data_IF_292145836644
#
_entry.id   IF_292145836644
#
_cell.length_a   1.000
_cell.length_b   1.000
_cell.length_c   1.000
_cell.angle_alpha   90.00
_cell.angle_beta   90.00
_cell.angle_gamma   90.00
#
_symmetry.space_group_name_H-M   'P 1'
#
loop_
_entity.id
_entity.type
_entity.pdbx_description
1 polymer ?
#
# COMPACT_ATOMS: atom_id res chain seq x y z
N UNK A 1 46.01 -3.40 -31.80
CA UNK A 1 45.08 -2.47 -30.80
C UNK A 1 44.60 -1.31 -31.18
N UNK A 2 43.03 -1.53 -31.32
CA UNK A 2 42.58 -0.44 -31.08
C UNK A 2 41.12 -0.39 -30.84
N UNK A 3 40.61 0.17 -29.65
CA UNK A 3 39.42 0.55 -29.13
C UNK A 3 38.35 0.63 -29.26
N UNK A 4 36.80 0.19 -29.25
CA UNK A 4 35.90 1.17 -29.83
C UNK A 4 35.17 0.71 -28.49
N UNK A 5 34.70 1.47 -27.27
CA UNK A 5 33.37 1.32 -26.57
C UNK A 5 32.37 1.19 -27.28
N UNK A 6 31.30 0.40 -26.93
CA UNK A 6 29.99 0.21 -27.24
C UNK A 6 28.86 1.01 -25.95
N UNK A 7 28.82 2.01 -26.34
CA UNK A 7 28.19 3.06 -25.35
C UNK A 7 26.28 2.42 -25.84
N UNK A 8 25.81 1.70 -24.49
CA UNK A 8 24.57 1.37 -23.89
C UNK A 8 23.75 2.58 -23.55
N UNK A 9 23.03 3.27 -24.54
CA UNK A 9 21.59 4.37 -24.51
C UNK A 9 20.32 3.42 -23.87
N UNK A 10 20.06 3.77 -22.85
CA UNK A 10 18.70 3.16 -22.40
C UNK A 10 17.70 4.02 -22.58
N UNK A 11 16.80 4.09 -23.25
CA UNK A 11 15.91 4.84 -23.58
C UNK A 11 14.71 5.14 -22.62
N UNK A 12 14.91 6.21 -21.54
CA UNK A 12 13.49 6.72 -21.00
C UNK A 12 14.05 7.97 -20.63
N UNK A 13 13.85 8.76 -21.79
CA UNK A 13 13.50 10.61 -21.99
C UNK A 13 12.51 11.11 -20.84
N UNK A 14 13.24 11.93 -19.46
CA UNK A 14 12.28 12.86 -18.44
C UNK A 14 11.17 13.31 -19.40
N UNK A 15 9.98 12.74 -19.27
CA UNK A 15 8.69 13.74 -19.50
C UNK A 15 8.59 14.83 -18.90
N UNK A 16 8.80 15.85 -19.23
CA UNK A 16 8.20 17.21 -18.86
C UNK A 16 6.96 17.24 -19.08
N UNK A 17 6.28 17.66 -17.70
CA UNK A 17 4.55 17.42 -17.40
C UNK A 17 4.26 18.72 -18.67
N UNK A 18 2.82 18.18 -19.25
CA UNK A 18 1.95 18.98 -20.14
C UNK A 18 1.05 19.48 -19.02
N UNK A 19 0.91 20.97 -19.20
CA UNK A 19 -0.44 22.05 -18.23
C UNK A 19 -1.50 21.74 -19.20
N UNK A 20 -2.60 21.35 -18.66
CA UNK A 20 -3.48 21.14 -19.29
C UNK A 20 -4.56 21.45 -18.18
N UNK A 21 -5.36 22.69 -18.56
CA UNK A 21 -6.17 23.56 -17.44
C UNK A 21 -7.39 22.43 -17.47
N UNK A 22 -7.89 23.08 -16.15
CA UNK A 22 -9.38 22.07 -15.58
C UNK A 22 -10.14 23.48 -16.08
N UNK A 23 -11.20 23.28 -17.09
CA UNK A 23 -12.16 24.05 -17.21
C UNK A 23 -13.48 23.31 -16.41
N UNK A 24 -14.43 24.12 -15.21
CA UNK A 24 -15.04 23.41 -14.51
C UNK A 24 -16.59 23.97 -15.00
N UNK A 25 -17.44 22.83 -15.29
CA UNK A 25 -18.39 22.94 -15.70
C UNK A 25 -19.83 22.05 -14.98
N UNK A 26 -20.18 22.88 -13.95
CA UNK A 26 -21.48 22.19 -13.01
C UNK A 26 -22.68 22.36 -13.67
N UNK A 27 -23.63 21.74 -14.45
CA UNK A 27 -24.89 21.99 -14.60
C UNK A 27 -25.75 20.73 -14.48
N UNK A 28 -26.56 20.94 -13.36
CA UNK A 28 -27.61 19.86 -12.69
C UNK A 28 -29.06 20.08 -13.52
N UNK A 29 -29.37 18.56 -13.97
CA UNK A 29 -30.90 18.88 -14.02
C UNK A 29 -31.27 17.48 -13.59
N UNK A 30 -32.26 17.51 -12.72
CA UNK A 30 -33.20 16.29 -12.32
C UNK A 30 -34.02 15.98 -13.23
N UNK A 31 -34.40 14.44 -13.53
CA UNK A 31 -36.04 14.10 -14.07
C UNK A 31 -36.01 12.86 -12.94
N UNK A 32 -37.22 13.07 -12.45
CA UNK A 32 -38.12 11.90 -11.80
C UNK A 32 -38.65 10.84 -12.89
N UNK A 33 -38.70 9.89 -12.53
CA UNK A 33 -39.28 8.28 -13.30
C UNK A 33 -39.63 6.81 -12.64
N UNK A 34 -40.18 7.17 -11.81
CA UNK A 34 -41.15 5.84 -11.49
C UNK A 34 -40.91 4.78 -12.17
N UNK A 35 -40.33 3.51 -11.78
CA UNK A 35 -41.29 2.11 -12.31
C UNK A 35 -41.09 0.87 -11.57
N UNK A 36 -41.59 0.05 -11.02
CA UNK A 36 -42.04 -0.29 -10.33
C UNK A 36 -41.32 -2.01 -10.62
N UNK A 37 -40.90 -2.69 -9.41
CA UNK A 37 -41.31 -4.14 -9.31
C UNK A 37 -40.67 -5.19 -10.18
N UNK A 38 -39.66 -6.20 -9.49
CA UNK A 38 -40.08 -7.71 -9.31
C UNK A 38 -39.04 -8.30 -8.61
N UNK A 39 -40.24 -9.24 -7.85
CA UNK A 39 -39.58 -10.05 -6.60
C UNK A 39 -38.97 -11.34 -6.88
N UNK A 40 -38.00 -11.83 -6.44
CA UNK A 40 -37.75 -13.38 -6.67
C UNK A 40 -36.78 -13.11 -5.21
N UNK A 41 -37.24 -13.94 -4.05
CA UNK A 41 -36.65 -14.76 -2.99
C UNK A 41 -35.95 -15.73 -3.41
N UNK A 42 -34.74 -15.71 -2.73
CA UNK A 42 -33.69 -17.61 -2.89
C UNK A 42 -33.24 -17.69 -1.59
N UNK A 43 -33.74 -18.28 -0.25
CA UNK A 43 -33.43 -19.16 0.27
C UNK A 43 -31.32 -18.74 0.81
N UNK A 44 -31.55 -18.30 1.95
CA UNK A 44 -30.11 -18.27 3.23
C UNK A 44 -30.23 -19.78 2.94
N UNK A 45 -28.97 -20.27 3.01
CA UNK A 45 -28.77 -21.60 4.04
C UNK A 45 -27.14 -21.51 4.16
N UNK A 46 -27.71 -21.00 6.24
CA UNK A 46 -26.41 -21.30 6.97
C UNK A 46 -26.03 -22.11 7.07
N UNK A 47 -24.98 -22.55 6.82
CA UNK A 47 -24.39 -23.65 7.53
C UNK A 47 -23.46 -23.12 8.53
N UNK A 48 -23.93 -23.35 9.82
CA UNK A 48 -23.51 -23.29 11.18
C UNK A 48 -22.04 -23.86 11.32
N UNK A 49 -21.10 -23.97 11.68
CA UNK A 49 -20.29 -24.67 12.72
C UNK A 49 -19.79 -24.28 13.98
N UNK A 50 -20.21 -24.79 14.58
CA UNK A 50 -20.19 -24.38 16.13
C UNK A 50 -18.56 -25.10 16.66
N UNK A 51 -17.84 -24.23 17.30
CA UNK A 51 -16.51 -25.70 17.83
C UNK A 51 -16.58 -25.14 19.45
N UNK A 52 -17.31 -26.27 19.92
CA UNK A 52 -17.30 -26.10 20.96
C UNK A 52 -16.03 -25.94 21.61
N UNK A 53 -15.46 -25.25 22.68
CA UNK A 53 -14.41 -25.05 23.51
C UNK A 53 -13.64 -26.13 24.40
N UNK A 54 -12.28 -25.84 24.87
CA UNK A 54 -11.73 -26.65 26.26
C UNK A 54 -11.08 -25.19 26.72
N UNK A 55 -11.38 -24.84 28.15
CA UNK A 55 -10.84 -24.36 28.73
C UNK A 55 -10.13 -25.12 29.44
N UNK A 56 -8.69 -24.34 30.08
CA UNK A 56 -7.71 -25.20 31.22
C UNK A 56 -7.34 -23.85 31.58
N UNK A 57 -8.06 -23.37 32.88
CA UNK A 57 -7.40 -22.12 34.23
C UNK A 57 -6.51 -22.92 34.11
N UNK A 58 -5.43 -22.32 34.81
CA UNK A 58 -4.27 -22.39 35.53
C UNK A 58 -4.45 -21.10 36.62
N UNK A 59 -4.44 -21.24 37.94
CA UNK A 59 -4.97 -20.05 38.79
C UNK A 59 -3.07 -19.58 39.50
N UNK A 60 -3.05 -18.20 39.67
CA UNK A 60 -2.56 -17.89 40.99
C UNK A 60 -1.05 -18.10 41.08
N UNK A 61 0.05 -16.81 41.53
CA UNK A 61 0.46 -16.52 42.79
C UNK A 61 0.55 -15.22 42.76
N UNK A 62 0.32 -14.81 44.19
CA UNK A 62 0.39 -13.27 44.75
C UNK A 62 1.63 -13.31 45.65
N UNK A 63 2.27 -12.45 45.57
CA UNK A 63 3.04 -11.73 46.59
C UNK A 63 3.33 -10.25 46.70
N UNK A 64 3.50 -10.30 48.16
CA UNK A 64 3.25 -8.74 48.87
C UNK A 64 4.65 -8.38 49.38
N UNK A 65 3.96 -6.83 49.41
CA UNK A 65 5.07 -6.76 50.27
C UNK A 65 5.75 -4.94 50.21
N UNK A 66 5.05 -4.18 50.39
CA UNK A 66 5.90 -3.06 51.46
C UNK A 66 6.93 -2.09 51.27
N UNK A 67 7.11 -0.97 51.59
CA UNK A 67 6.51 0.09 52.06
C UNK A 67 7.60 1.28 51.99
N UNK A 68 7.32 2.38 51.71
CA UNK A 68 7.79 3.77 52.78
C UNK A 68 6.88 5.24 51.68
N UNK A 69 6.61 5.88 52.62
CA UNK A 69 5.77 7.23 53.01
C UNK A 69 6.75 8.35 52.87
N UNK A 70 6.10 9.69 52.90
CA UNK A 70 6.63 10.92 53.23
C UNK A 70 6.32 11.93 52.21
N UNK A 71 4.39 12.19 52.49
CA UNK A 71 4.22 13.86 52.73
C UNK A 71 5.42 15.34 52.43
N UNK A 72 4.85 16.05 51.75
CA UNK A 72 3.91 17.34 52.08
C UNK A 72 3.26 18.43 51.41
N UNK A 73 2.07 18.48 50.43
CA UNK A 73 1.63 19.99 51.39
C UNK A 73 2.38 21.36 50.01
N UNK A 74 1.46 21.88 49.25
CA UNK A 74 1.14 23.41 48.77
C UNK A 74 0.90 24.27 47.75
N UNK A 75 0.09 24.39 47.19
CA UNK A 75 -0.51 25.62 46.67
C UNK A 75 0.41 26.76 45.76
N UNK A 76 -0.41 26.86 44.26
CA UNK A 76 -0.81 28.60 43.72
C UNK A 76 -0.22 28.22 42.40
N UNK A 77 -1.37 28.32 41.50
CA UNK A 77 -1.59 29.49 40.50
C UNK A 77 -0.82 30.15 39.66
N UNK A 78 -0.57 29.78 38.51
CA UNK A 78 -0.65 30.96 37.37
C UNK A 78 -0.06 30.47 35.83
N UNK A 79 -0.36 30.56 35.17
CA UNK A 79 0.47 30.69 33.51
C UNK A 79 0.35 29.74 32.72
N UNK A 80 -0.45 30.02 32.04
CA UNK A 80 -0.33 28.80 30.35
C UNK A 80 1.44 29.22 29.56
N UNK A 81 2.04 28.41 29.51
CA UNK A 81 3.18 28.26 28.84
C UNK A 81 3.04 27.29 28.07
N UNK A 82 3.81 27.29 27.16
CA UNK A 82 3.95 26.29 25.30
C UNK A 82 4.46 25.60 25.94
N UNK A 83 3.84 24.33 25.61
CA UNK A 83 4.47 22.64 25.83
C UNK A 83 5.68 22.59 24.59
N UNK A 84 6.43 22.12 25.56
CA UNK A 84 7.59 21.84 24.42
C UNK A 84 7.22 20.63 24.87
N UNK A 85 7.24 19.60 23.37
CA UNK A 85 7.45 18.24 23.53
C UNK A 85 8.91 17.90 23.97
N UNK A 86 9.21 17.34 25.43
CA UNK A 86 10.19 16.40 25.42
C UNK A 86 10.37 15.05 24.33
N UNK A 87 11.20 14.91 23.91
CA UNK A 87 11.62 13.47 23.56
C UNK A 87 12.43 12.66 24.26
N UNK A 88 11.60 11.86 25.22
CA UNK A 88 12.50 11.17 25.94
C UNK A 88 12.31 9.85 25.46
N UNK A 89 13.40 9.36 24.86
CA UNK A 89 13.76 7.72 24.20
C UNK A 89 14.12 8.02 22.91
N UNK A 90 15.32 8.17 23.17
CA UNK A 90 16.44 8.36 21.73
C UNK A 90 16.96 6.79 21.84
N UNK A 91 16.22 5.62 21.28
CA UNK A 91 17.38 4.81 20.53
C UNK A 91 18.02 4.72 19.56
N UNK A 92 19.41 4.72 20.48
CA UNK A 92 20.48 5.24 19.70
C UNK A 92 20.89 4.56 18.08
N UNK A 93 20.98 5.29 17.19
CA UNK A 93 20.74 4.87 15.93
C UNK A 93 21.71 3.86 15.66
N UNK A 94 21.34 2.36 14.86
CA UNK A 94 21.99 1.58 14.18
C UNK A 94 22.65 2.72 13.05
N UNK A 95 23.86 3.00 12.56
CA UNK A 95 24.85 3.60 11.70
C UNK A 95 23.96 2.79 10.25
N UNK A 96 23.47 4.56 9.45
CA UNK A 96 23.20 3.85 8.30
C UNK A 96 23.92 3.29 7.70
N UNK A 97 23.80 2.08 6.61
CA UNK A 97 24.76 1.94 5.29
C UNK A 97 24.74 2.84 4.68
N UNK A 98 26.15 3.42 4.30
CA UNK A 98 27.16 4.79 3.93
C UNK A 98 26.07 4.53 2.87
N UNK A 99 25.49 4.02 2.14
CA UNK A 99 24.95 3.86 0.25
C UNK A 99 23.65 4.87 0.53
N UNK A 100 22.78 4.65 1.67
CA UNK A 100 22.03 5.58 1.54
C UNK A 100 22.46 7.34 2.50
N UNK A 101 23.05 7.27 3.45
CA UNK A 101 23.19 8.77 3.58
C UNK A 101 23.60 9.71 2.88
N UNK A 102 24.11 9.48 1.30
CA UNK A 102 24.62 10.35 0.60
C UNK A 102 24.04 10.99 -0.43
N UNK A 103 22.42 10.71 -0.11
CA UNK A 103 21.45 11.09 -1.03
C UNK A 103 20.55 12.43 -0.67
N UNK A 104 20.81 12.44 0.86
CA UNK A 104 19.71 13.28 1.51
C UNK A 104 19.87 14.73 0.89
N UNK A 105 21.00 15.49 0.63
CA UNK A 105 20.93 17.01 0.15
C UNK A 105 20.33 16.55 -0.89
N UNK A 106 20.25 15.96 -1.89
CA UNK A 106 19.71 16.09 -3.28
C UNK A 106 18.13 16.22 -3.34
N UNK A 107 17.46 15.51 -2.09
CA UNK A 107 15.79 15.44 -2.34
C UNK A 107 15.77 16.68 -1.47
N UNK A 108 16.30 17.55 -0.38
CA UNK A 108 16.28 18.99 -0.32
C UNK A 108 15.35 19.85 -1.09
N UNK A 109 15.43 19.93 -2.27
CA UNK A 109 14.57 20.97 -3.40
C UNK A 109 12.97 20.02 -3.28
N UNK A 110 12.99 18.98 -3.61
CA UNK A 110 11.79 17.97 -4.17
C UNK A 110 10.96 18.46 -2.43
N UNK A 111 11.60 17.98 -0.88
CA UNK A 111 10.42 17.72 0.00
C UNK A 111 10.21 19.32 0.83
N UNK A 112 11.51 20.21 0.63
CA UNK A 112 10.98 21.18 1.10
C UNK A 112 10.74 22.63 0.71
N UNK A 113 10.57 22.27 -1.18
CA UNK A 113 9.83 23.44 -1.88
C UNK A 113 8.17 22.96 -2.15
N UNK A 114 7.37 23.81 -1.49
CA UNK A 114 5.90 23.62 -1.56
C UNK A 114 5.49 23.23 -3.08
N UNK A 115 4.70 22.12 -2.79
CA UNK A 115 3.58 22.01 -4.64
C UNK A 115 4.60 20.81 -5.34
N UNK A 116 5.79 20.50 -4.72
CA UNK A 116 6.46 19.45 -5.54
C UNK A 116 6.40 18.14 -5.50
N UNK A 117 6.50 17.56 -6.56
CA UNK A 117 5.72 16.58 -6.56
C UNK A 117 6.80 15.10 -6.00
N UNK A 118 6.83 14.15 -5.57
CA UNK A 118 7.86 13.21 -4.92
C UNK A 118 7.99 12.68 -6.18
N UNK A 119 9.91 11.76 -6.40
CA UNK A 119 10.18 10.99 -7.48
C UNK A 119 10.20 9.53 -6.80
N UNK A 120 10.38 8.79 -7.68
CA UNK A 120 10.56 7.38 -7.73
C UNK A 120 11.84 6.88 -6.53
N UNK A 121 12.49 8.37 -6.69
CA UNK A 121 14.16 8.31 -5.95
C UNK A 121 13.90 8.52 -4.13
N UNK A 122 13.13 9.28 -4.05
CA UNK A 122 12.77 9.91 -2.78
C UNK A 122 12.00 8.81 -2.23
N UNK A 123 10.78 8.28 -2.79
CA UNK A 123 10.02 6.95 -2.49
C UNK A 123 11.06 5.73 -2.46
N UNK A 124 11.64 5.33 -3.16
CA UNK A 124 12.66 4.04 -2.55
C UNK A 124 13.40 4.17 -1.89
N UNK A 125 13.86 5.64 -1.62
CA UNK A 125 14.68 6.02 0.11
C UNK A 125 13.71 5.52 1.11
N UNK A 126 12.76 6.46 0.64
CA UNK A 126 11.95 5.74 2.21
C UNK A 126 11.50 4.07 2.15
N UNK A 127 10.73 3.70 1.52
CA UNK A 127 11.10 2.02 1.41
C UNK A 127 12.49 1.30 1.91
N UNK A 128 13.31 1.92 1.71
CA UNK A 128 14.49 1.33 1.78
C UNK A 128 14.48 1.35 3.66
N UNK A 129 14.62 2.54 3.74
CA UNK A 129 14.34 3.16 5.66
C UNK A 129 13.44 2.28 6.36
N UNK A 130 12.00 2.23 5.98
CA UNK A 130 11.34 1.60 6.58
C UNK A 130 11.60 -0.27 5.90
N UNK A 131 12.22 -0.65 5.17
CA UNK A 131 12.73 -2.05 5.56
C UNK A 131 13.71 -2.49 6.10
N UNK A 132 14.64 -1.51 6.52
CA UNK A 132 15.63 -1.60 7.41
C UNK A 132 15.27 -1.44 9.02
N UNK A 133 14.02 -0.63 9.29
CA UNK A 133 13.31 -0.43 10.54
C UNK A 133 12.05 -1.58 10.62
N UNK A 134 11.59 -2.14 9.94
CA UNK A 134 10.48 -3.43 9.89
C UNK A 134 10.81 -4.88 8.91
N UNK A 135 12.13 -5.31 9.33
CA UNK A 135 12.67 -6.48 8.27
C UNK A 135 11.59 -7.63 8.02
N UNK A 136 10.87 -8.09 8.86
CA UNK A 136 9.53 -8.73 8.95
C UNK A 136 8.47 -8.32 8.14
N UNK A 137 8.15 -7.11 7.87
CA UNK A 137 6.77 -6.62 7.10
C UNK A 137 7.87 -7.08 5.25
N UNK A 138 6.86 -7.52 4.57
CA UNK A 138 7.17 -8.43 2.95
C UNK A 138 6.98 -7.25 2.30
N UNK A 139 7.12 -7.07 0.94
CA UNK A 139 7.06 -6.13 0.06
C UNK A 139 8.57 -4.92 0.73
N UNK A 140 8.24 -3.74 -0.13
CA UNK A 140 8.80 -2.18 0.38
C UNK A 140 9.98 -2.49 -0.61
N UNK A 141 9.51 -2.72 -2.11
CA UNK A 141 10.70 -3.02 -2.87
C UNK A 141 10.53 -1.93 -4.05
N UNK A 142 11.96 -1.28 -4.57
CA UNK A 142 12.35 -0.43 -5.00
C UNK A 142 10.90 -0.24 -6.62
N UNK A 143 10.32 1.27 -6.62
CA UNK A 143 9.21 1.34 -7.79
C UNK A 143 9.65 0.65 -9.32
N UNK A 144 10.75 0.83 -9.20
CA UNK A 144 11.43 0.53 -10.91
C UNK A 144 11.34 -1.20 -11.26
N UNK A 145 11.37 -1.34 -9.62
CA UNK A 145 11.85 -3.18 -9.78
C UNK A 145 10.16 -3.92 -9.52
N UNK A 146 9.12 -2.55 -9.52
CA UNK A 146 7.94 -2.86 -9.55
C UNK A 146 7.28 -3.18 -11.35
N UNK A 147 8.01 -2.37 -12.32
CA UNK A 147 7.56 -2.94 -13.84
C UNK A 147 8.53 -3.63 -14.07
N UNK A 148 9.32 -4.64 -13.05
CA UNK A 148 9.93 -5.57 -13.59
C UNK A 148 9.50 -6.78 -12.90
N UNK A 149 8.20 -7.06 -12.08
CA UNK A 149 7.69 -8.30 -11.32
C UNK A 149 7.43 -9.70 -11.78
N UNK A 150 8.10 -9.82 -13.00
CA UNK A 150 7.73 -11.16 -13.44
C UNK A 150 8.17 -12.38 -12.30
N UNK A 151 8.74 -11.97 -11.02
CA UNK A 151 9.66 -12.59 -10.03
C UNK A 151 9.45 -12.22 -8.53
N UNK A 152 8.51 -11.87 -8.16
CA UNK A 152 8.45 -11.42 -6.60
C UNK A 152 7.91 -12.82 -5.92
N UNK A 153 8.02 -12.83 -5.03
CA UNK A 153 7.47 -13.68 -4.03
C UNK A 153 6.34 -13.50 -3.55
N UNK A 154 5.71 -14.15 -3.50
CA UNK A 154 3.87 -14.02 -3.01
C UNK A 154 4.16 -13.51 -1.51
N UNK A 155 3.54 -12.45 -1.86
CA UNK A 155 3.68 -12.05 0.05
C UNK A 155 2.43 -12.86 1.05
N UNK A 156 3.13 -13.99 1.57
CA UNK A 156 2.41 -15.32 2.18
C UNK A 156 2.05 -14.44 3.59
N UNK A 157 2.71 -13.58 4.08
CA UNK A 157 2.63 -12.43 5.32
C UNK A 157 2.33 -11.01 5.11
N UNK A 158 2.18 -10.65 5.91
CA UNK A 158 1.61 -8.95 5.86
C UNK A 158 2.23 -7.86 5.24
N UNK A 159 2.06 -7.90 3.53
CA UNK A 159 2.99 -6.50 3.46
C UNK A 159 2.76 -5.17 3.23
N UNK A 160 3.51 -4.51 2.92
CA UNK A 160 3.05 -3.07 2.61
C UNK A 160 4.40 -2.13 1.07
N UNK A 161 3.14 -2.08 0.19
CA UNK A 161 4.33 -1.54 -1.29
C UNK A 161 3.47 -0.37 -1.16
N UNK A 162 4.63 0.56 -1.89
CA UNK A 162 3.74 1.89 -2.20
C UNK A 162 4.04 1.70 -3.92
N UNK A 163 2.52 1.98 -4.68
CA UNK A 163 2.56 2.22 -5.82
C UNK A 163 2.69 3.00 -6.47
N UNK A 164 3.28 3.34 -8.15
CA UNK A 164 3.19 4.25 -8.83
C UNK A 164 1.16 3.75 -9.27
N UNK A 165 0.52 5.00 -9.18
CA UNK A 165 -0.75 4.74 -9.74
C UNK A 165 -0.35 6.01 -11.03
N UNK A 166 -1.71 5.90 -12.13
CA UNK A 166 -1.48 6.82 -13.58
C UNK A 166 -1.52 7.98 -12.51
N UNK A 167 -1.06 8.84 -13.83
CA UNK A 167 -1.03 10.54 -13.23
C UNK A 167 -0.24 11.17 -12.13
N UNK A 168 0.75 10.43 -11.97
CA UNK A 168 2.19 10.68 -10.80
C UNK A 168 1.45 10.58 -9.76
N UNK A 169 0.35 9.42 -9.45
CA UNK A 169 0.17 9.56 -7.64
C UNK A 169 0.41 8.47 -7.25
N UNK A 170 0.21 7.75 -6.06
CA UNK A 170 1.62 7.61 -5.07
C UNK A 170 0.47 6.84 -4.05
N UNK A 171 0.19 5.46 -4.01
CA UNK A 171 -0.52 4.73 -2.93
C UNK A 171 0.21 4.03 -2.28
N UNK A 172 -0.40 3.28 -1.32
CA UNK A 172 -0.19 2.79 -0.29
C UNK A 172 -1.08 1.28 -0.28
N UNK A 173 -0.37 -0.03 -0.51
CA UNK A 173 -1.38 -1.21 -1.03
C UNK A 173 -0.63 -2.02 0.35
N UNK A 174 -1.30 -2.57 1.10
CA UNK A 174 -1.02 -3.70 2.17
C UNK A 174 -2.34 -4.46 2.22
N UNK A 175 -1.73 -5.98 2.91
CA UNK A 175 -2.98 -6.62 2.84
C UNK A 175 -2.56 -7.06 5.11
N UNK A 176 -2.11 -5.98 5.06
CA UNK A 176 -1.94 -5.72 6.83
C UNK A 176 -3.19 -5.78 7.25
N UNK A 177 -3.77 -6.22 8.35
CA UNK A 177 -5.31 -6.54 9.02
C UNK A 177 -6.19 -6.89 8.09
N UNK A 178 -5.94 -7.37 7.05
CA UNK A 178 -7.24 -7.98 6.39
C UNK A 178 -7.39 -9.77 6.37
N UNK A 179 -8.24 -9.44 6.14
CA UNK A 179 -8.87 -11.22 5.43
C UNK A 179 -8.28 -11.77 4.24
N UNK A 180 -8.07 -13.30 4.29
CA UNK A 180 -7.05 -13.59 3.30
C UNK A 180 -7.52 -13.21 1.80
N UNK A 181 -7.36 -13.21 0.85
CA UNK A 181 -7.55 -12.69 -0.34
C UNK A 181 -7.82 -11.03 -0.32
N UNK A 182 -8.45 -10.29 0.55
CA UNK A 182 -8.55 -8.99 0.68
C UNK A 182 -7.49 -8.18 0.68
N UNK A 183 -7.14 -6.84 0.44
CA UNK A 183 -5.88 -6.50 0.21
C UNK A 183 -6.77 -4.58 0.21
N UNK A 184 -6.24 -3.90 1.25
CA UNK A 184 -6.72 -2.38 1.04
C UNK A 184 -5.59 -1.58 0.33
N UNK A 185 -5.98 -0.48 -0.46
CA UNK A 185 -5.40 0.62 -1.14
C UNK A 185 -5.85 1.93 -0.43
N UNK A 186 -4.86 2.37 0.72
CA UNK A 186 -4.68 3.42 0.69
C UNK A 186 -4.66 5.00 -0.40
N UNK A 187 -5.39 5.32 -0.42
CA UNK A 187 -5.25 7.03 -1.35
C UNK A 187 -5.88 7.96 -1.05
N UNK A 188 -5.17 8.84 -0.65
CA UNK A 188 -4.80 9.93 -0.05
C UNK A 188 -5.57 11.44 -0.98
N UNK A 189 -6.40 11.17 -2.25
CA UNK A 189 -6.38 11.82 -3.37
C UNK A 189 -7.57 11.12 -4.01
N UNK A 190 -7.88 9.53 -3.41
CA UNK A 190 -9.11 8.92 -3.85
C UNK A 190 -9.30 9.02 -5.55
N UNK A 191 -8.36 8.78 -6.05
CA UNK A 191 -8.05 8.43 -7.54
C UNK A 191 -8.56 7.97 -8.37
N UNK A 192 -8.99 7.76 -9.68
CA UNK A 192 -9.34 6.61 -10.88
C UNK A 192 -8.42 5.77 -10.82
N UNK A 193 -8.50 4.01 -10.28
CA UNK A 193 -7.27 3.40 -10.92
C UNK A 193 -7.47 3.25 -12.22
N UNK A 194 -6.33 2.43 -13.28
CA UNK A 194 -6.24 1.63 -13.77
C UNK A 194 -5.97 0.27 -14.07
N UNK A 195 -6.83 -0.18 -14.98
CA UNK A 195 -6.19 -1.71 -15.52
C UNK A 195 -4.74 -2.32 -15.34
N UNK A 196 -3.74 -1.83 -15.75
CA UNK A 196 -2.05 -1.59 -15.42
C UNK A 196 -1.99 -2.14 -13.80
N UNK A 197 -2.60 -0.76 -13.09
CA UNK A 197 -2.27 -0.85 -11.73
C UNK A 197 -2.87 -2.00 -10.95
N UNK A 198 -4.25 -2.61 -11.35
CA UNK A 198 -4.55 -3.67 -11.08
C UNK A 198 -3.89 -4.99 -11.46
N UNK A 199 -3.32 -5.09 -12.56
CA UNK A 199 -2.62 -6.18 -12.59
C UNK A 199 -1.30 -6.18 -11.84
N UNK A 200 -0.87 -4.80 -11.54
CA UNK A 200 0.53 -5.03 -10.68
C UNK A 200 0.13 -5.18 -9.24
N UNK A 201 -0.84 -4.68 -8.58
CA UNK A 201 -1.39 -5.12 -7.47
C UNK A 201 -1.66 -6.74 -7.67
N UNK A 202 -2.29 -7.08 -8.37
CA UNK A 202 -2.60 -8.72 -8.58
C UNK A 202 -1.47 -9.61 -8.57
N UNK A 203 -0.47 -9.00 -9.25
CA UNK A 203 0.66 -9.55 -9.72
C UNK A 203 1.69 -9.65 -8.39
N UNK A 204 1.87 -9.20 -7.81
CA UNK A 204 2.47 -8.67 -6.25
C UNK A 204 1.71 -9.37 -5.34
N UNK A 205 0.74 -9.89 -5.38
CA UNK A 205 -0.21 -10.57 -4.49
C UNK A 205 0.06 -12.46 -4.68
N UNK A 206 -0.08 -12.42 -6.09
CA UNK A 206 0.88 -13.80 -6.36
C UNK A 206 -0.87 -14.72 -5.76
N UNK A 207 -1.97 -13.86 -5.51
CA UNK A 207 -3.04 -14.97 -4.55
C UNK A 207 -3.09 -16.24 -5.28
N UNK A 208 -3.47 -16.99 -4.40
CA UNK A 208 -3.91 -18.72 -4.78
C UNK A 208 -5.21 -18.86 -5.37
N UNK A 209 -5.87 -17.79 -4.53
CA UNK A 209 -7.29 -18.25 -4.92
C UNK A 209 -8.08 -17.37 -6.33
N UNK A 210 -9.36 -17.93 -6.43
CA UNK A 210 -9.60 -17.17 -8.15
C UNK A 210 -9.99 -15.98 -8.46
N UNK A 211 -10.40 -15.20 -6.97
CA UNK A 211 -10.21 -13.68 -7.17
C UNK A 211 -9.44 -12.99 -5.95
N UNK A 212 -9.51 -11.63 -5.60
CA UNK A 212 -9.01 -11.25 -5.15
C UNK A 212 -9.95 -9.69 -4.89
N UNK A 213 -10.43 -9.43 -3.84
CA UNK A 213 -10.99 -8.09 -3.15
C UNK A 213 -10.18 -7.08 -2.59
N UNK A 214 -10.14 -5.82 -3.73
CA UNK A 214 -9.52 -4.66 -3.27
C UNK A 214 -10.24 -3.61 -2.65
N UNK A 215 -9.92 -2.90 -1.77
CA UNK A 215 -10.80 -2.06 -0.88
C UNK A 215 -10.10 -0.77 -0.41
N UNK A 216 -10.70 0.26 -0.84
CA UNK A 216 -10.04 1.72 -0.53
C UNK A 216 -10.69 1.83 0.90
N UNK A 217 -10.08 1.94 2.21
CA UNK A 217 -10.46 2.12 3.21
C UNK A 217 -10.30 3.82 3.39
N UNK A 218 -11.33 4.82 4.34
CA UNK A 218 -11.45 5.69 4.39
C UNK A 218 -10.17 6.64 5.33
N UNK A 219 -9.49 6.91 4.70
CA UNK A 219 -8.34 7.58 5.23
C UNK A 219 -8.59 9.46 4.80
N UNK A 220 -7.47 10.09 5.67
CA UNK A 220 -7.13 11.49 5.43
C UNK A 220 -7.00 11.86 3.85
N UNK A 221 -7.95 12.90 3.40
CA UNK A 221 -7.40 13.12 2.21
C UNK A 221 -6.51 14.17 2.15
N UNK A 222 -5.87 14.51 0.96
CA UNK A 222 -4.67 15.45 1.02
C UNK A 222 -5.23 16.83 0.87
N UNK A 223 -4.74 17.85 0.80
CA UNK A 223 -5.06 19.49 0.71
C UNK A 223 -4.00 19.13 -0.73
N UNK A 224 -4.45 19.77 -1.70
CA UNK A 224 -4.16 20.02 -3.14
C UNK A 224 -3.49 18.76 -3.51
N UNK A 225 -2.43 18.56 -4.77
CA UNK A 225 -2.50 17.49 -5.79
C UNK A 225 -0.82 17.00 -5.57
N UNK A 226 0.29 17.41 -5.04
CA UNK A 226 1.90 16.81 -5.26
C UNK A 226 1.85 16.28 -3.86
N UNK A 227 0.69 15.49 -2.75
CA UNK A 227 1.33 15.24 -1.38
C UNK A 227 1.09 14.23 -0.96
N UNK A 228 0.68 13.27 -2.10
CA UNK A 228 0.31 11.74 -2.29
C UNK A 228 1.71 10.64 -1.55
N UNK A 229 2.62 11.40 -2.49
CA UNK A 229 4.18 10.44 -1.62
C UNK A 229 3.75 10.90 -0.51
N UNK A 230 3.97 11.86 0.22
CA UNK A 230 3.91 12.22 1.77
C UNK A 230 2.93 10.70 2.33
N UNK A 231 1.52 11.25 2.19
CA UNK A 231 0.62 10.86 2.87
C UNK A 231 1.05 8.54 2.63
N UNK A 232 1.40 8.25 1.19
CA UNK A 232 1.82 6.97 0.91
C UNK A 232 3.53 6.38 2.00
N UNK A 233 3.45 7.55 1.72
CA UNK A 233 5.21 7.50 3.23
C UNK A 233 4.42 7.13 4.45
N UNK A 234 3.59 8.00 4.87
CA UNK A 234 3.10 8.35 6.03
C UNK A 234 2.31 6.88 6.68
N UNK A 235 1.39 6.44 5.75
CA UNK A 235 0.62 5.02 6.14
C UNK A 235 1.36 3.80 5.91
N UNK A 236 2.33 3.84 5.08
CA UNK A 236 3.38 2.61 4.98
C UNK A 236 4.27 2.33 6.26
N UNK A 237 4.28 3.75 6.76
CA UNK A 237 5.01 3.89 8.68
C UNK A 237 3.73 3.18 9.75
N UNK A 238 2.51 3.87 9.39
CA UNK A 238 1.42 3.71 10.28
C UNK A 238 1.25 1.71 10.12
N UNK A 239 0.98 1.56 8.87
CA UNK A 239 1.33 -0.04 9.31
C UNK A 239 2.09 -1.03 9.27
N UNK A 240 3.27 -0.46 8.71
CA UNK A 240 4.54 -1.39 9.81
C UNK A 240 4.44 -1.20 10.80
N UNK A 241 4.30 -0.34 12.00
CA UNK A 241 4.02 -0.22 13.38
C UNK A 241 2.61 -0.82 13.55
N UNK A 242 2.17 -1.58 12.88
CA UNK A 242 0.95 -2.06 13.72
C UNK A 242 -0.31 -1.45 13.70
N UNK A 243 -0.30 0.01 13.54
CA UNK A 243 -1.19 0.99 13.69
C UNK A 243 -2.48 1.26 12.40
N UNK A 244 -3.44 1.39 12.50
CA UNK A 244 -4.41 1.59 11.42
C UNK A 244 -4.29 3.23 10.78
N UNK A 245 -4.15 3.17 9.80
CA UNK A 245 -4.26 4.50 9.11
C UNK A 245 -5.29 5.46 9.18
N UNK A 246 -6.65 4.93 8.92
CA UNK A 246 -7.77 5.17 9.02
C UNK A 246 -8.18 5.65 10.46
N UNK A 247 -7.41 5.54 11.19
CA UNK A 247 -7.28 6.18 12.51
C UNK A 247 -6.04 7.01 12.81
N UNK A 248 -5.86 7.68 11.80
CA UNK A 248 -4.86 8.98 11.96
C UNK A 248 -4.92 10.09 11.15
N UNK A 249 -4.63 11.15 11.90
CA UNK A 249 -4.80 12.63 10.79
C UNK A 249 -3.57 13.31 10.86
N UNK A 250 -2.78 12.87 9.94
CA UNK A 250 -1.57 13.80 9.71
C UNK A 250 -1.76 15.33 9.78
N UNK A 251 -0.59 16.14 10.46
CA UNK A 251 -0.45 17.28 9.96
C UNK A 251 0.27 18.21 8.78
N UNK A 252 -0.52 18.02 7.68
CA UNK A 252 0.47 17.63 6.38
C UNK A 252 1.58 19.08 6.48
N UNK A 253 0.69 20.47 7.22
CA UNK A 253 1.88 21.37 6.73
C UNK A 253 3.24 21.11 7.30
N UNK A 254 3.39 19.88 7.93
CA UNK A 254 4.52 19.53 8.47
C UNK A 254 5.01 18.10 8.46
N UNK A 255 4.05 17.65 7.26
CA UNK A 255 5.23 16.78 6.77
C UNK A 255 6.15 16.48 5.97
N UNK A 256 6.48 17.37 5.06
CA UNK A 256 7.80 17.77 4.39
C UNK A 256 8.63 18.14 4.72
N UNK A 257 8.97 19.43 5.66
CA UNK A 257 10.22 19.11 6.56
C UNK A 257 9.97 17.66 7.55
N UNK A 258 9.14 17.04 8.13
CA UNK A 258 9.38 15.94 9.03
C UNK A 258 10.35 14.94 8.17
N UNK A 259 9.53 14.81 6.81
CA UNK A 259 10.11 13.75 6.34
C UNK A 259 11.72 13.93 5.87
N UNK A 260 11.63 15.57 5.45
CA UNK A 260 13.14 15.76 5.72
C UNK A 260 14.69 15.63 6.16
N UNK A 261 13.73 15.80 7.57
CA UNK A 261 14.47 15.50 8.98
C UNK A 261 14.87 14.32 9.06
N UNK A 262 13.35 13.19 9.20
CA UNK A 262 14.06 11.84 8.95
C UNK A 262 14.72 10.94 7.99
N UNK A 263 15.05 11.55 6.64
CA UNK A 263 16.19 10.87 5.81
C UNK A 263 17.05 11.50 6.30
N UNK A 264 17.64 12.85 6.80
CA UNK A 264 18.95 13.55 7.44
C UNK A 264 19.28 12.26 8.79
N UNK A 265 18.12 12.03 9.29
CA UNK A 265 18.48 11.01 10.32
C UNK A 265 18.92 9.51 10.37
N UNK A 266 18.17 9.25 9.42
CA UNK A 266 18.31 7.70 8.61
C UNK A 266 17.27 7.03 8.87
N UNK A 267 16.07 8.22 9.85
CA UNK A 267 14.90 6.87 10.65
C UNK A 267 13.65 8.00 10.16
N UNK A 268 12.72 6.82 9.98
CA UNK A 268 11.58 7.55 9.53
C UNK A 268 10.84 7.42 11.27
N UNK A 269 10.45 8.19 11.70
CA UNK A 269 9.62 8.57 13.12
C UNK A 269 8.34 8.83 12.50
N UNK A 270 7.21 8.55 13.49
CA UNK A 270 5.72 8.47 12.92
C UNK A 270 5.78 10.07 12.93
N UNK A 271 4.66 10.39 11.52
CA UNK A 271 4.63 11.99 10.67
C UNK A 271 3.55 12.44 12.00
N UNK A 272 3.88 14.03 11.97
CA UNK A 272 3.00 14.93 13.06
C UNK A 272 1.38 14.78 12.88
N UNK A 273 0.70 14.42 13.80
CA UNK A 273 -0.47 14.24 13.79
C UNK A 273 -1.23 15.39 14.20
N UNK A 274 -2.63 15.66 13.96
CA UNK A 274 -3.76 16.89 13.67
C UNK A 274 -5.01 16.63 14.86
N UNK A 275 -5.60 17.40 15.14
CA UNK A 275 -6.61 17.07 16.01
C UNK A 275 -7.66 17.25 15.31
N UNK A 276 -7.41 16.71 13.84
CA UNK A 276 -8.86 16.70 13.47
C UNK A 276 -9.62 15.21 13.37
N UNK A 277 -11.23 15.57 13.62
CA UNK A 277 -12.00 14.36 14.30
C UNK A 277 -11.96 13.75 12.46
N UNK A 278 -12.01 12.31 12.50
CA UNK A 278 -12.32 11.14 11.35
C UNK A 278 -13.55 11.54 10.84
N UNK A 279 -13.27 11.56 9.38
CA UNK A 279 -14.98 10.88 9.25
C UNK A 279 -15.37 9.72 8.47
N UNK A 280 -16.08 9.02 8.95
CA UNK A 280 -15.92 7.47 8.58
C UNK A 280 -16.94 7.81 7.92
N UNK A 281 -16.21 6.91 6.00
CA UNK A 281 -16.62 6.83 4.99
C UNK A 281 -16.63 5.52 4.76
N UNK A 282 -17.94 4.63 4.08
CA UNK A 282 -17.86 3.07 3.94
C UNK A 282 -16.64 3.15 2.70
N UNK A 283 -15.65 2.12 2.87
CA UNK A 283 -14.89 1.96 2.08
C UNK A 283 -15.29 1.21 0.88
N UNK A 284 -14.60 1.53 -0.25
CA UNK A 284 -15.01 1.50 -2.04
C UNK A 284 -14.16 0.34 -1.79
N UNK A 285 -15.12 -0.79 -2.95
CA UNK A 285 -14.59 -2.22 -2.98
C UNK A 285 -14.47 -2.79 -4.21
N UNK A 286 -13.54 -3.55 -4.45
CA UNK A 286 -13.91 -3.99 -6.46
C UNK A 286 -13.15 -5.24 -6.19
N UNK A 287 -14.16 -6.31 -6.83
CA UNK A 287 -13.69 -7.76 -6.94
C UNK A 287 -12.70 -7.73 -8.21
N UNK A 288 -11.11 -8.23 -8.05
CA UNK A 288 -10.89 -8.98 -9.57
C UNK A 288 -10.32 -10.19 -9.55
N UNK A 289 -10.77 -10.90 -10.75
CA UNK A 289 -10.37 -12.33 -10.91
C UNK A 289 -9.22 -12.15 -11.21
N UNK A 290 -8.44 -13.17 -11.09
CA UNK A 290 -7.31 -13.64 -11.30
C UNK A 290 -6.70 -14.93 -11.86
N UNK A 291 -6.00 -14.82 -13.09
CA UNK A 291 -5.93 -15.96 -14.08
C UNK A 291 -4.40 -15.85 -14.11
N UNK A 292 -4.21 -17.09 -15.05
CA UNK A 292 -2.71 -17.76 -15.57
C UNK A 292 -2.24 -17.89 -14.65
N UNK A 293 -0.94 -18.84 -14.53
CA UNK A 293 0.08 -19.03 -13.48
C UNK A 293 1.06 -17.93 -12.95
N UNK A 294 1.21 -16.88 -13.17
CA UNK A 294 1.60 -15.89 -13.34
C UNK A 294 0.55 -14.65 -12.08
N UNK A 295 -0.51 -15.14 -12.18
CA UNK A 295 -1.63 -14.84 -10.79
C UNK A 295 -2.00 -13.32 -11.09
N UNK A 296 -2.21 -12.25 -11.94
CA UNK A 296 -2.34 -11.20 -12.80
C UNK A 296 -3.67 -11.61 -13.05
N UNK A 297 -4.52 -10.74 -13.10
CA UNK A 297 -5.80 -10.26 -13.79
C UNK A 297 -5.96 -9.89 -14.93
N UNK A 298 -6.50 -9.90 -16.20
CA UNK A 298 -6.55 -10.11 -17.55
C UNK A 298 -7.16 -8.38 -17.33
N UNK A 299 -6.58 -8.05 -18.46
CA UNK A 299 -6.56 -6.21 -19.25
C UNK A 299 -7.37 -6.45 -20.42
N UNK A 300 -8.80 -6.84 -20.23
CA UNK A 300 -10.23 -6.40 -21.35
C UNK A 300 -9.49 -5.51 -22.40
N UNK A 301 -8.92 -6.43 -23.52
CA UNK A 301 -8.52 -5.81 -25.24
C UNK A 301 -7.33 -5.63 -24.89
N UNK A 302 -6.58 -5.72 -23.85
CA UNK A 302 -4.97 -5.55 -24.10
C UNK A 302 -4.16 -6.97 -24.17
N UNK A 303 -4.63 -7.93 -23.04
CA UNK A 303 -4.14 -9.02 -23.24
C UNK A 303 -4.79 -10.31 -24.08
N UNK A 304 -3.21 -10.48 -24.83
CA UNK A 304 -3.67 -11.90 -25.43
C UNK A 304 -4.22 -13.55 -24.61
N UNK A 305 -4.96 -13.85 -24.55
CA UNK A 305 -5.19 -14.63 -23.85
C UNK A 305 -5.49 -16.31 -24.68
N UNK A 306 -5.25 -17.73 -23.77
CA UNK A 306 -5.57 -18.65 -24.28
C UNK A 306 -6.09 -19.77 -22.83
N UNK A 307 -7.69 -20.14 -23.38
CA UNK A 307 -7.93 -21.13 -22.81
C UNK A 307 -7.49 -22.46 -22.97
N UNK A 308 -7.52 -22.96 -21.34
CA UNK A 308 -7.20 -24.27 -21.26
C UNK A 308 -8.15 -24.84 -21.78
N UNK A 309 -7.83 -26.50 -23.03
CA UNK A 309 -8.91 -26.97 -23.61
C UNK A 309 -9.86 -27.56 -22.08
N UNK A 310 -9.11 -27.93 -21.25
CA UNK A 310 -9.99 -28.88 -20.76
C UNK A 310 -10.78 -28.03 -19.18
N UNK A 311 -9.97 -27.13 -18.26
CA UNK A 311 -11.17 -26.58 -17.53
C UNK A 311 -11.45 -25.20 -17.89
N UNK A 312 -11.05 -24.85 -18.89
CA UNK A 312 -11.56 -23.61 -19.67
C UNK A 312 -11.10 -22.04 -18.61
N UNK A 313 -9.80 -22.48 -17.80
CA UNK A 313 -9.19 -21.35 -17.33
C UNK A 313 -8.65 -20.75 -18.59
N UNK A 314 -8.01 -19.38 -18.38
CA UNK A 314 -7.55 -18.37 -19.01
C UNK A 314 -6.05 -18.08 -18.51
N UNK A 315 -5.31 -17.60 -19.94
CA UNK A 315 -4.12 -17.55 -19.33
C UNK A 315 -3.07 -16.82 -20.16
N UNK A 316 -2.59 -15.73 -19.68
CA UNK A 316 -1.88 -14.82 -20.55
C UNK A 316 -0.78 -15.84 -21.76
N UNK A 317 -1.30 -15.06 -23.10
CA UNK A 317 -0.27 -15.83 -24.14
C UNK A 317 1.15 -15.77 -23.58
N UNK A 318 1.52 -14.48 -23.44
CA UNK A 318 3.25 -14.23 -23.29
C UNK A 318 3.17 -14.95 -22.19
N UNK A 319 2.67 -15.63 -21.22
CA UNK A 319 3.12 -16.55 -20.05
C UNK A 319 3.18 -17.78 -20.80
N UNK A 320 2.99 -18.01 -21.52
CA UNK A 320 2.97 -19.69 -22.32
C UNK A 320 3.90 -19.98 -23.33
N UNK A 321 5.36 -18.87 -23.17
CA UNK A 321 6.21 -18.69 -23.77
C UNK A 321 7.06 -19.91 -24.15
N UNK A 322 7.06 -19.97 -25.64
CA UNK A 322 7.60 -21.98 -25.64
C UNK A 322 6.73 -23.15 -25.94
N UNK A 323 5.31 -22.71 -25.62
CA UNK A 323 4.11 -23.25 -26.25
C UNK A 323 3.76 -23.59 -27.61
N UNK A 324 4.20 -24.33 -28.54
CA UNK A 324 4.46 -24.62 -30.07
C UNK A 324 2.70 -24.49 -30.46
N UNK A 325 1.56 -25.01 -29.98
CA UNK A 325 0.22 -25.40 -30.17
C UNK A 325 -0.44 -24.78 -29.05
N UNK A 326 -0.57 -23.35 -29.08
CA UNK A 326 -1.34 -22.58 -28.21
C UNK A 326 -3.01 -23.23 -28.31
N UNK A 327 -3.70 -23.48 -28.98
CA UNK A 327 -4.65 -23.73 -29.37
C UNK A 327 -5.04 -25.04 -28.58
N UNK A 328 -3.87 -25.96 -28.42
CA UNK A 328 -4.12 -27.42 -27.88
C UNK A 328 -3.63 -27.17 -26.11
N UNK A 329 -3.74 -25.99 -25.99
CA UNK A 329 -2.75 -25.90 -24.54
C UNK A 329 -3.98 -26.51 -23.13
N UNK A 330 -3.26 -27.41 -22.85
CA UNK A 330 -3.45 -27.83 -21.63
C UNK A 330 -2.95 -27.22 -20.17
N UNK A 331 -3.42 -26.91 -19.27
CA UNK A 331 -2.73 -25.96 -17.97
C UNK A 331 -1.98 -27.52 -17.39
N UNK A 332 -0.94 -27.02 -16.43
CA UNK A 332 0.03 -28.17 -15.57
C UNK A 332 -1.39 -28.72 -14.54
N UNK A 333 -1.96 -28.08 -13.72
CA UNK A 333 -3.46 -28.63 -13.32
C UNK A 333 -3.73 -29.94 -14.09
N UNK A 334 -4.15 -29.30 -15.03
CA UNK A 334 -5.14 -30.58 -15.75
C UNK A 334 -4.52 -31.72 -17.00
N UNK A 335 -2.77 -31.17 -16.88
CA UNK A 335 -1.98 -32.55 -17.03
C UNK A 335 -1.80 -33.21 -16.18
N UNK A 336 -1.75 -32.96 -15.00
CA UNK A 336 -1.07 -34.33 -14.17
C UNK A 336 -1.92 -35.06 -13.84
N UNK A 337 -3.42 -34.75 -14.09
CA UNK A 337 -4.14 -35.65 -13.95
C UNK A 337 -4.53 -36.83 -14.92
N UNK A 338 -3.99 -36.83 -15.96
CA UNK A 338 -3.70 -38.10 -16.52
C UNK A 338 -2.92 -39.24 -16.23
N UNK A 339 -1.73 -39.10 -15.34
CA UNK A 339 -0.85 -39.94 -14.96
C UNK A 339 -1.40 -41.04 -13.44
N UNK A 340 -2.56 -41.20 -13.26
CA UNK A 340 -3.49 -41.97 -12.13
C UNK A 340 -4.21 -43.15 -13.34
#
# INVERSE_FOLDING_TARGET
>A
MDGRLLSTKTPYASVKPLRQGYQTGFSTDRAVGMASADSSEFVEDTLQVTCIGTSTAVSSQTETGESSDSTSSKTEQGTLEHGDIVITDVQSGRTLPAALSGRVDDFSVMLLSPHTWLDDHVIDHAQALLKEQFPSTEGLHATTSLALLSTLPAATYGFVQIFYVCANHWVTVSNIGCQVGVVNVFDSLNASHTQEFLMQVTGLLCFPGRSVKLQWPSIQHQEGGSDCGLFAIANSLTLSRGEDPCNVSYNQTLMRTHLYACFQNGLLTPFPKSVKTLSVTVAQTMDMDVHCHCRRTIRAGKDPVVACRRCGQLFHQFCLNGVQDVAQYVCPSCSVIMLC
#
